data_IF_476045540459
#
_entry.id   IF_476045540459
#
_cell.length_a   1.000
_cell.length_b   1.000
_cell.length_c   1.000
_cell.angle_alpha   90.00
_cell.angle_beta   90.00
_cell.angle_gamma   90.00
#
_symmetry.space_group_name_H-M   'P 1'
#
loop_
_entity.id
_entity.type
_entity.pdbx_description
1 polymer ?
#
# COMPACT_ATOMS: atom_id res chain seq x y z
N UNK A 1 0.44 15.05 -0.60
CA UNK A 1 0.41 13.94 -0.87
C UNK A 1 1.27 13.09 -0.67
N UNK A 2 1.19 11.51 -0.82
CA UNK A 2 2.25 10.61 0.19
C UNK A 2 2.30 9.24 -0.83
N UNK A 3 3.34 8.55 -0.66
CA UNK A 3 3.32 7.08 -0.87
C UNK A 3 3.30 6.10 -0.04
N UNK A 4 2.34 5.47 0.35
CA UNK A 4 2.15 4.64 1.80
C UNK A 4 2.74 3.40 1.39
N UNK A 5 3.21 2.43 1.77
CA UNK A 5 4.08 1.00 1.78
C UNK A 5 3.26 0.34 2.97
N UNK A 6 2.57 -0.67 2.67
CA UNK A 6 1.64 -1.67 3.41
C UNK A 6 2.28 -2.76 3.13
N UNK A 7 3.13 -3.38 4.36
CA UNK A 7 3.86 -4.49 4.09
C UNK A 7 3.56 -5.54 5.57
N UNK A 8 3.30 -6.72 4.92
CA UNK A 8 2.99 -7.56 6.02
C UNK A 8 4.17 -8.69 6.99
N UNK A 9 5.42 -8.17 6.27
CA UNK A 9 6.28 -8.66 7.05
C UNK A 9 7.39 -7.22 7.57
N UNK A 10 8.26 -7.55 8.47
CA UNK A 10 9.05 -6.73 9.52
C UNK A 10 9.83 -6.95 8.94
N UNK A 11 10.46 -6.05 8.15
CA UNK A 11 12.35 -5.91 7.53
C UNK A 11 12.24 -4.67 7.37
N UNK A 12 13.71 -4.55 7.06
CA UNK A 12 14.22 -3.50 6.27
C UNK A 12 13.53 -2.36 5.34
N UNK A 13 13.63 -1.51 5.69
CA UNK A 13 12.74 0.06 4.85
C UNK A 13 13.18 -0.06 4.06
N UNK A 14 11.95 -0.28 3.27
CA UNK A 14 11.50 -0.21 1.75
C UNK A 14 11.60 0.56 0.63
N UNK A 15 12.55 1.87 1.31
CA UNK A 15 12.65 3.38 0.82
C UNK A 15 13.19 3.34 -0.54
N UNK A 16 13.55 2.40 -1.08
CA UNK A 16 14.23 2.52 -2.55
C UNK A 16 13.01 2.76 -3.57
N UNK A 17 12.07 1.83 -2.99
CA UNK A 17 11.03 1.29 -4.03
C UNK A 17 9.91 3.01 -3.96
N UNK A 18 9.93 3.62 -2.91
CA UNK A 18 8.88 4.95 -2.89
C UNK A 18 10.22 6.45 -3.78
N UNK A 19 11.44 5.75 -3.54
CA UNK A 19 12.09 7.05 -4.76
C UNK A 19 12.42 6.21 -5.89
N UNK A 20 11.87 5.11 -6.60
CA UNK A 20 11.51 4.59 -7.85
C UNK A 20 10.28 5.07 -8.39
N UNK A 21 9.61 4.70 -7.29
CA UNK A 21 7.72 5.18 -7.67
C UNK A 21 7.80 7.01 -7.91
N UNK A 22 8.62 7.68 -7.10
CA UNK A 22 8.65 9.10 -7.77
C UNK A 22 9.41 9.46 -8.73
N UNK A 23 10.40 8.64 -9.18
CA UNK A 23 11.35 9.26 -10.35
C UNK A 23 10.26 8.89 -11.43
N UNK A 24 9.57 7.52 -11.66
CA UNK A 24 8.23 6.98 -12.31
C UNK A 24 7.46 7.81 -12.59
N UNK A 25 7.00 8.45 -11.17
CA UNK A 25 5.85 9.80 -11.48
C UNK A 25 6.12 10.72 -11.64
N UNK A 26 7.69 10.97 -11.87
CA UNK A 26 8.28 12.35 -12.29
C UNK A 26 8.33 12.69 -14.03
N UNK A 27 8.51 11.29 -14.59
CA UNK A 27 8.75 10.80 -15.58
C UNK A 27 7.18 11.03 -16.45
N UNK A 28 6.09 10.20 -15.87
CA UNK A 28 4.83 10.46 -15.81
C UNK A 28 4.10 11.74 -16.38
N UNK A 29 4.93 12.74 -15.46
CA UNK A 29 3.83 14.04 -15.04
C UNK A 29 4.53 14.44 -16.64
N UNK A 30 5.88 14.56 -16.46
CA UNK A 30 6.84 15.54 -17.46
C UNK A 30 6.29 15.21 -19.19
N UNK A 31 6.11 14.12 -19.31
CA UNK A 31 5.25 13.38 -20.39
C UNK A 31 4.05 13.70 -20.65
N UNK A 32 3.25 13.80 -19.78
CA UNK A 32 1.82 13.88 -19.82
C UNK A 32 0.98 15.14 -19.25
N UNK A 33 1.64 16.27 -18.70
CA UNK A 33 1.00 16.93 -17.64
C UNK A 33 1.61 18.23 -17.58
N UNK A 34 3.01 18.01 -17.49
CA UNK A 34 4.03 19.34 -18.01
C UNK A 34 3.27 20.22 -18.45
N UNK A 35 3.19 20.52 -19.75
CA UNK A 35 2.83 21.20 -20.96
C UNK A 35 1.59 22.14 -20.54
N UNK A 36 0.68 21.14 -20.28
CA UNK A 36 -0.64 21.98 -19.52
C UNK A 36 -0.57 22.25 -18.26
N UNK A 37 -0.20 21.88 -17.39
CA UNK A 37 -0.37 21.67 -15.58
C UNK A 37 0.91 22.36 -15.16
N UNK A 38 2.00 22.30 -15.94
CA UNK A 38 2.91 23.44 -15.21
C UNK A 38 4.15 22.07 -14.76
N UNK A 39 5.32 22.81 -14.75
CA UNK A 39 6.22 22.09 -13.68
C UNK A 39 6.06 21.77 -11.83
N UNK A 40 5.87 20.35 -11.94
CA UNK A 40 6.29 19.71 -10.69
C UNK A 40 6.88 18.49 -10.28
N UNK A 41 7.42 19.04 -9.20
CA UNK A 41 8.46 18.04 -8.57
C UNK A 41 7.96 16.72 -7.43
N UNK A 42 8.28 15.87 -8.22
CA UNK A 42 8.06 14.65 -7.02
C UNK A 42 9.19 14.33 -5.84
N UNK A 43 9.83 14.42 -4.59
CA UNK A 43 10.68 14.43 -4.44
C UNK A 43 10.37 13.83 -2.97
N UNK A 44 11.18 13.77 -1.91
CA UNK A 44 11.16 13.51 -0.22
C UNK A 44 10.37 14.44 0.60
N UNK A 45 10.37 15.91 -0.14
CA UNK A 45 9.32 17.12 0.87
C UNK A 45 8.07 16.62 0.18
N UNK A 46 8.17 16.87 -1.35
CA UNK A 46 7.02 17.15 -1.68
C UNK A 46 5.72 16.19 -1.37
N UNK A 47 6.50 14.72 -1.61
CA UNK A 47 5.88 13.77 -1.86
C UNK A 47 6.50 12.16 -0.63
N UNK A 48 6.00 12.45 0.24
CA UNK A 48 6.60 11.90 1.70
C UNK A 48 6.26 10.06 1.72
N UNK A 49 7.17 9.44 1.35
CA UNK A 49 7.15 8.10 1.68
C UNK A 49 6.66 7.43 3.51
N UNK A 50 6.49 6.43 3.74
CA UNK A 50 5.52 6.18 4.94
C UNK A 50 5.45 4.74 5.08
N UNK A 51 6.15 4.12 6.38
CA UNK A 51 5.77 2.70 6.17
C UNK A 51 4.17 2.43 7.09
N UNK A 52 3.35 1.95 6.87
CA UNK A 52 1.83 1.70 7.73
C UNK A 52 2.09 0.29 8.54
N UNK A 53 2.08 1.29 10.12
CA UNK A 53 1.93 0.28 11.07
C UNK A 53 0.71 -0.54 10.76
N UNK A 54 0.48 -1.60 10.03
CA UNK A 54 -0.57 -2.44 9.90
C UNK A 54 -0.33 -3.81 10.74
N UNK A 55 -1.86 -4.66 10.18
CA UNK A 55 -1.63 -6.02 10.78
C UNK A 55 -0.74 -6.75 10.06
N UNK A 56 -0.33 -7.13 10.40
CA UNK A 56 1.20 -8.54 10.63
C UNK A 56 1.03 -9.79 10.18
N UNK A 57 1.87 -10.47 9.43
CA UNK A 57 1.64 -11.77 8.91
C UNK A 57 2.28 -13.07 9.72
N UNK A 58 2.01 -13.97 10.70
CA UNK A 58 2.32 -14.74 11.24
C UNK A 58 4.08 -15.51 10.73
N UNK A 59 3.71 -15.87 9.24
CA UNK A 59 4.26 -16.76 8.90
C UNK A 59 5.38 -16.24 7.50
N UNK A 60 6.12 -16.62 6.64
CA UNK A 60 6.48 -16.08 5.27
C UNK A 60 5.70 -16.71 3.99
N UNK A 61 4.51 -17.00 4.03
CA UNK A 61 4.09 -17.62 2.73
C UNK A 61 2.88 -16.77 2.27
N UNK A 62 2.09 -16.22 3.29
CA UNK A 62 0.48 -15.63 3.58
C UNK A 62 0.79 -13.93 2.72
N UNK A 63 2.06 -13.69 2.30
CA UNK A 63 2.23 -11.80 1.75
C UNK A 63 1.43 -10.94 0.58
N UNK A 64 0.90 -12.48 0.00
CA UNK A 64 0.19 -12.02 -1.33
C UNK A 64 -1.49 -12.25 -0.62
N UNK A 65 -1.71 -12.95 0.35
CA UNK A 65 -2.86 -12.93 1.51
C UNK A 65 -3.39 -11.58 2.06
N UNK A 66 -2.24 -11.20 2.59
CA UNK A 66 -2.16 -9.63 3.31
C UNK A 66 -2.41 -9.03 2.37
N UNK A 67 -1.59 -8.71 0.99
CA UNK A 67 -1.98 -7.91 0.00
C UNK A 67 -3.46 -7.46 -0.22
N UNK A 68 -3.98 -8.62 -0.36
CA UNK A 68 -5.46 -9.16 -0.81
C UNK A 68 -6.73 -8.56 -0.13
N UNK A 69 -5.82 -8.70 1.14
CA UNK A 69 -6.69 -8.17 2.81
C UNK A 69 -6.68 -6.33 3.02
N UNK A 70 -5.74 -5.84 2.78
CA UNK A 70 -5.05 -4.23 2.30
C UNK A 70 -5.89 -3.67 1.54
N UNK A 71 -5.81 -4.45 0.37
CA UNK A 71 -7.01 -3.76 -0.64
C UNK A 71 -8.17 -3.96 0.01
N UNK A 72 -8.69 -4.74 -0.10
CA UNK A 72 -10.19 -4.48 0.31
C UNK A 72 -10.30 -3.85 1.72
N UNK A 73 -9.63 -4.15 2.66
CA UNK A 73 -9.79 -2.81 4.12
C UNK A 73 -9.89 -1.83 3.81
N UNK A 74 -9.06 -1.24 2.48
CA UNK A 74 -8.62 -0.36 1.92
C UNK A 74 -10.43 0.53 1.35
N UNK A 75 -10.76 -0.67 0.04
CA UNK A 75 -12.12 -0.05 -0.14
C UNK A 75 -13.61 -0.42 0.73
N UNK A 76 -13.16 -1.11 1.54
CA UNK A 76 -14.37 -1.42 2.12
C UNK A 76 -14.66 -0.09 3.90
N UNK A 77 -13.30 0.13 3.66
CA UNK A 77 -13.07 0.72 5.34
C UNK A 77 -11.71 1.83 4.95
N UNK A 78 -12.12 2.88 3.84
CA UNK A 78 -10.69 3.74 3.50
C UNK A 78 -10.71 4.60 4.26
N UNK A 79 -9.36 4.84 4.08
CA UNK A 79 -8.49 6.05 5.31
C UNK A 79 -8.88 7.35 5.11
N UNK A 80 -9.11 7.72 5.58
CA UNK A 80 -9.47 9.27 5.82
C UNK A 80 -8.79 10.12 6.38
N UNK A 81 -7.63 9.94 7.47
CA UNK A 81 -6.74 11.22 7.22
C UNK A 81 -5.35 10.26 7.18
N UNK A 82 -4.49 10.93 5.88
CA UNK A 82 -3.38 10.48 5.50
C UNK A 82 -2.04 11.42 6.49
N UNK A 83 -1.95 11.99 7.45
CA UNK A 83 -1.08 12.31 8.71
C UNK A 83 -0.20 11.84 8.77
N UNK A 84 1.11 11.70 8.83
CA UNK A 84 2.19 10.61 8.99
C UNK A 84 2.64 10.77 10.26
N UNK A 85 3.37 9.49 10.73
CA UNK A 85 3.08 8.45 10.57
C UNK A 85 1.45 7.66 10.96
N UNK A 86 1.42 7.14 9.55
CA UNK A 86 0.05 6.21 9.49
C UNK A 86 0.01 4.65 10.16
N UNK A 87 -1.21 4.97 11.02
CA UNK A 87 -0.75 3.77 12.16
C UNK A 87 -2.17 3.21 12.07
N UNK A 88 -2.73 1.83 11.71
CA UNK A 88 -3.75 1.14 11.03
C UNK A 88 -3.39 -0.08 12.20
N UNK A 89 -3.16 -0.39 13.43
CA UNK A 89 -3.10 -1.93 14.07
C UNK A 89 -4.19 -2.58 14.09
N UNK A 90 -5.08 -2.15 14.38
CA UNK A 90 -6.49 -3.06 14.04
C UNK A 90 -7.54 -2.84 12.64
N UNK A 91 -6.88 -2.58 11.49
CA UNK A 91 -7.63 -2.17 10.36
C UNK A 91 -8.25 -3.79 9.86
N UNK A 92 -8.02 -4.72 10.33
CA UNK A 92 -8.66 -5.71 10.21
C UNK A 92 -7.93 -7.00 10.86
N UNK A 93 -8.76 -7.81 11.53
CA UNK A 93 -8.71 -9.05 12.46
C UNK A 93 -7.87 -9.87 11.57
N UNK A 94 -6.80 -10.84 12.73
CA UNK A 94 -5.91 -11.91 11.93
C UNK A 94 -6.89 -12.90 11.41
N UNK A 95 -8.32 -12.95 11.99
CA UNK A 95 -9.48 -14.16 11.49
C UNK A 95 -9.71 -13.52 9.79
N UNK A 96 -9.86 -12.55 9.88
CA UNK A 96 -10.28 -12.14 8.42
C UNK A 96 -8.88 -12.52 7.46
N UNK A 97 -7.60 -12.66 7.72
CA UNK A 97 -6.71 -13.01 6.94
C UNK A 97 -6.40 -14.46 6.65
N UNK A 98 -6.23 -14.75 8.15
CA UNK A 98 -6.31 -16.58 7.72
C UNK A 98 -7.75 -16.82 7.22
N UNK A 99 -8.83 -16.88 6.87
CA UNK A 99 -9.51 -17.53 6.29
C UNK A 99 -9.61 -17.46 5.12
N UNK A 100 -8.65 -16.29 4.47
CA UNK A 100 -9.12 -15.66 3.09
C UNK A 100 -8.80 -16.67 2.28
N UNK A 101 -7.33 -17.16 2.56
CA UNK A 101 -7.09 -18.49 1.49
C UNK A 101 -8.07 -19.30 0.84
N UNK A 102 -9.22 -20.01 2.33
CA UNK A 102 -9.92 -20.72 2.20
C UNK A 102 -10.97 -20.35 1.35
N UNK A 103 -11.38 -18.90 1.55
CA UNK A 103 -12.76 -17.99 1.23
C UNK A 103 -12.32 -18.04 -0.49
N UNK A 104 -10.94 -17.83 -0.81
CA UNK A 104 -10.32 -17.81 -2.46
C UNK A 104 -10.92 -18.46 -3.14
N UNK A 105 -10.00 -20.06 -2.21
CA UNK A 105 -10.15 -21.33 -3.51
C UNK A 105 -11.76 -21.57 -3.43
N UNK A 106 -12.57 -21.03 -2.17
CA UNK A 106 -14.16 -21.52 -2.74
C UNK A 106 -14.70 -20.72 -3.89
N UNK A 107 -14.22 -19.26 -4.26
CA UNK A 107 -14.42 -18.65 -4.44
C UNK A 107 -14.11 -18.75 -6.24
N UNK A 108 -13.20 -19.14 -6.53
CA UNK A 108 -12.20 -19.89 -7.79
C UNK A 108 -13.09 -20.87 -8.45
N UNK A 109 -13.50 -22.12 -7.74
CA UNK A 109 -14.00 -23.25 -7.66
C UNK A 109 -15.47 -23.13 -7.81
N UNK A 110 -16.25 -21.97 -7.59
CA UNK A 110 -17.31 -21.55 -7.93
C UNK A 110 -17.68 -20.83 -9.34
N UNK A 111 -16.91 -20.31 -9.98
CA UNK A 111 -16.61 -19.40 -10.73
C UNK A 111 -16.05 -20.25 -12.21
#
# INVERSE_FOLDING_TARGET
PCILIFDSLKGDNRYDVVNILRQYLQVEWNLKKRDVEGERVFDRISMKGSMVNCPQQPNSSDCGIYVLQYVESFFLNPISDFTLPLVLPNWFTSKQAMSKRLSLSKLVMKL
#
